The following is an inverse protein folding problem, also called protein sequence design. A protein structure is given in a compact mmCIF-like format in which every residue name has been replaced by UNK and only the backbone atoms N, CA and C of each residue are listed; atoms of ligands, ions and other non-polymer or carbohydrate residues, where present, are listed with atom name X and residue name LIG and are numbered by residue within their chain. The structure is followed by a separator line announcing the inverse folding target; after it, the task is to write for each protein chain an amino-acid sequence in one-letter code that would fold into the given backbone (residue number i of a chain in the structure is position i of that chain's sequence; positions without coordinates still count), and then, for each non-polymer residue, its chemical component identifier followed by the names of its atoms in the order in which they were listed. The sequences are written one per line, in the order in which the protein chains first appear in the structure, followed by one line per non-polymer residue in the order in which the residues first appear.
data_IF_378036044639
#
_entry.id   IF_378036044639
#
_cell.length_a   1.000
_cell.length_b   1.000
_cell.length_c   1.000
_cell.angle_alpha   90.00
_cell.angle_beta   90.00
_cell.angle_gamma   90.00
#
_symmetry.space_group_name_H-M   'P 1'
#
loop_
_entity.id
_entity.type
_entity.pdbx_description
1 polymer ?
#
# COMPACT_ATOMS: atom_id res chain seq x y z
N UNK A 1 7.42 -2.30 -18.88
CA UNK A 1 6.60 -1.49 -19.11
C UNK A 1 7.02 -0.22 -17.95
N UNK A 2 5.69 0.91 -18.53
CA UNK A 2 5.05 2.08 -17.62
C UNK A 2 5.55 1.90 -16.17
N UNK A 3 5.09 1.10 -15.29
CA UNK A 3 5.54 0.63 -13.77
C UNK A 3 6.76 0.65 -13.40
N UNK A 4 7.84 0.00 -14.31
CA UNK A 4 9.00 -0.15 -14.67
C UNK A 4 10.39 1.29 -14.32
N UNK A 5 9.11 2.47 -15.33
CA UNK A 5 10.04 3.62 -15.46
C UNK A 5 9.90 4.50 -14.64
N UNK A 6 11.11 5.11 -14.52
CA UNK A 6 10.36 6.64 -13.78
C UNK A 6 9.67 7.46 -14.09
N UNK A 7 8.43 7.78 -13.20
CA UNK A 7 7.09 8.98 -13.82
C UNK A 7 7.48 9.81 -13.53
N UNK A 8 8.60 10.36 -12.41
CA UNK A 8 8.52 11.66 -12.37
C UNK A 8 7.76 12.13 -10.74
N UNK A 9 7.00 11.30 -9.95
CA UNK A 9 6.26 11.59 -9.40
C UNK A 9 6.63 12.08 -8.15
N UNK A 10 7.47 13.28 -7.80
CA UNK A 10 7.77 14.12 -7.20
C UNK A 10 9.42 13.76 -6.69
N UNK A 11 9.83 13.14 -7.78
CA UNK A 11 11.58 13.01 -8.11
C UNK A 11 11.79 11.89 -7.60
N UNK A 12 13.48 12.11 -6.99
CA UNK A 12 14.21 11.04 -6.13
C UNK A 12 13.79 11.33 -4.83
N UNK A 13 13.85 10.55 -3.66
CA UNK A 13 13.74 10.21 -2.28
C UNK A 13 12.75 10.19 -1.73
N UNK A 14 12.93 10.43 -0.38
CA UNK A 14 11.78 10.47 0.72
C UNK A 14 10.85 12.17 0.79
N UNK A 15 9.85 12.39 0.24
CA UNK A 15 9.38 13.84 0.85
C UNK A 15 8.72 13.79 1.98
N UNK A 16 9.07 14.80 2.99
CA UNK A 16 8.27 14.71 4.16
C UNK A 16 7.36 16.15 4.53
N UNK A 17 6.12 16.04 4.68
CA UNK A 17 5.71 16.60 5.02
C UNK A 17 4.72 16.78 6.43
N UNK A 18 4.66 18.21 6.96
CA UNK A 18 4.18 18.18 8.24
C UNK A 18 2.41 18.38 8.11
N UNK A 19 1.51 16.87 8.77
CA UNK A 19 0.28 17.18 8.75
C UNK A 19 -0.19 18.57 9.49
N UNK A 20 0.47 18.51 10.86
CA UNK A 20 0.11 18.80 11.99
C UNK A 20 -0.19 20.54 10.99
N UNK A 21 0.75 21.14 10.33
CA UNK A 21 0.62 22.54 10.24
C UNK A 21 0.34 22.66 8.40
N UNK A 22 -0.66 22.30 8.09
CA UNK A 22 -1.59 22.14 6.70
C UNK A 22 -0.43 21.49 5.87
N UNK A 23 -0.01 20.29 6.05
CA UNK A 23 0.67 19.50 4.84
C UNK A 23 2.04 20.26 4.25
N UNK A 24 2.31 21.12 4.54
CA UNK A 24 3.61 21.85 3.94
C UNK A 24 4.15 20.86 3.93
N UNK A 25 5.32 21.37 2.73
CA UNK A 25 6.51 20.54 2.32
C UNK A 25 7.72 21.04 3.55
N UNK A 26 8.27 19.82 3.90
CA UNK A 26 9.60 20.03 5.32
C UNK A 26 10.64 19.86 4.49
N UNK A 27 10.85 18.74 3.82
CA UNK A 27 12.04 18.21 3.68
C UNK A 27 12.38 16.93 2.43
N UNK A 28 13.17 16.95 1.66
CA UNK A 28 13.62 15.90 0.99
C UNK A 28 14.71 14.73 1.25
N UNK A 29 14.36 13.73 2.16
CA UNK A 29 15.73 12.93 2.68
C UNK A 29 16.02 12.12 1.41
N UNK A 30 17.80 11.84 1.06
CA UNK A 30 18.30 11.64 -0.09
C UNK A 30 17.89 9.81 -0.11
N UNK A 31 17.84 9.26 -0.82
CA UNK A 31 17.87 7.61 -0.77
C UNK A 31 18.87 7.19 -1.71
N UNK A 32 19.26 6.42 -1.88
CA UNK A 32 20.47 5.63 -2.69
C UNK A 32 20.16 4.70 -3.79
N UNK A 33 18.90 4.49 -3.75
CA UNK A 33 18.31 3.59 -5.18
C UNK A 33 18.20 3.80 -6.09
N UNK A 34 19.60 3.52 -6.66
CA UNK A 34 19.92 3.80 -7.95
C UNK A 34 19.92 2.90 -8.90
N UNK A 35 19.64 2.94 -10.12
CA UNK A 35 20.06 1.53 -11.08
C UNK A 35 21.34 1.66 -11.49
N UNK A 36 22.17 1.08 -11.68
CA UNK A 36 23.63 0.78 -12.28
C UNK A 36 24.08 1.82 -13.17
N UNK A 37 22.54 2.57 -14.23
CA UNK A 37 23.37 3.62 -15.15
C UNK A 37 23.50 4.99 -14.29
N UNK A 38 23.58 5.09 -13.08
CA UNK A 38 23.07 6.27 -11.94
C UNK A 38 21.59 7.05 -11.82
N UNK A 39 20.82 6.36 -12.60
CA UNK A 39 19.42 6.89 -12.91
C UNK A 39 18.85 6.22 -11.23
N UNK A 40 17.79 6.95 -11.09
CA UNK A 40 16.83 6.89 -10.02
C UNK A 40 16.17 5.91 -10.32
N UNK A 41 15.98 4.75 -9.55
CA UNK A 41 15.03 3.60 -9.49
C UNK A 41 13.96 3.61 -8.92
N UNK A 42 12.42 3.30 -9.34
CA UNK A 42 11.53 3.69 -9.10
C UNK A 42 10.98 3.15 -7.63
N UNK A 43 10.52 3.63 -6.77
CA UNK A 43 10.43 3.12 -5.15
C UNK A 43 8.93 2.37 -5.61
N UNK A 44 8.72 1.46 -5.06
CA UNK A 44 7.80 -0.13 -4.91
C UNK A 44 7.45 -0.39 -3.56
N UNK A 45 7.54 0.22 -2.90
CA UNK A 45 7.23 -0.05 -1.31
C UNK A 45 7.75 1.05 -0.18
N UNK A 46 6.88 1.45 0.88
CA UNK A 46 7.41 1.93 1.62
C UNK A 46 6.81 1.47 3.14
N UNK A 47 7.55 1.17 4.61
CA UNK A 47 7.17 0.60 5.70
C UNK A 47 8.01 1.10 7.03
N UNK A 48 7.36 1.28 7.82
CA UNK A 48 8.13 1.73 8.92
C UNK A 48 7.87 0.72 10.52
N UNK A 49 9.15 0.42 10.99
CA UNK A 49 9.62 0.13 12.38
C UNK A 49 9.66 0.86 13.42
N UNK A 50 8.77 1.31 14.23
CA UNK A 50 8.51 2.01 15.21
C UNK A 50 9.79 1.42 16.42
N UNK A 51 9.68 0.44 16.55
CA UNK A 51 10.66 -0.50 17.58
C UNK A 51 12.28 -0.41 16.88
N UNK A 52 12.56 -0.27 15.55
CA UNK A 52 14.04 0.29 14.95
C UNK A 52 14.49 1.38 15.02
N UNK A 53 13.33 2.28 15.01
CA UNK A 53 13.37 3.64 14.74
C UNK A 53 13.73 3.53 13.13
N UNK A 54 12.97 2.76 12.48
CA UNK A 54 13.61 3.30 10.68
C UNK A 54 12.16 3.08 9.88
N UNK A 55 12.94 3.40 8.68
CA UNK A 55 11.79 3.66 7.39
C UNK A 55 12.51 3.02 6.76
N UNK A 56 11.81 2.10 6.26
CA UNK A 56 12.06 0.93 4.75
C UNK A 56 12.20 1.37 3.88
N UNK A 57 12.37 1.30 2.25
CA UNK A 57 12.25 1.94 0.84
C UNK A 57 12.75 0.67 -0.03
N UNK A 58 11.31 0.03 -0.63
CA UNK A 58 12.27 -0.71 -1.43
C UNK A 58 11.97 -0.22 -3.34
N UNK A 59 12.96 -0.30 -3.85
CA UNK A 59 12.71 0.47 -5.22
C UNK A 59 12.63 -1.16 -6.20
N UNK A 60 13.09 -1.14 -7.25
CA UNK A 60 12.96 -2.62 -8.29
C UNK A 60 14.17 -3.37 -7.92
N UNK A 61 14.70 -3.49 -7.22
CA UNK A 61 15.74 -4.37 -6.84
C UNK A 61 16.77 -4.06 -5.58
N UNK A 62 16.57 -3.14 -4.90
CA UNK A 62 16.99 -3.28 -3.67
C UNK A 62 15.65 -2.62 -2.57
N UNK A 63 16.25 -3.07 -1.08
CA UNK A 63 15.19 -2.14 0.11
C UNK A 63 16.96 -1.54 0.56
N UNK A 64 16.19 -0.59 1.23
CA UNK A 64 17.23 0.07 2.33
C UNK A 64 15.69 0.47 3.02
N UNK A 65 17.44 0.12 4.66
CA UNK A 65 16.62 0.74 6.15
C UNK A 65 17.53 1.95 6.28
N UNK A 66 16.39 3.25 6.43
CA UNK A 66 16.77 4.50 7.01
C UNK A 66 16.44 4.87 8.67
N UNK A 67 17.64 5.55 8.92
CA UNK A 67 17.10 6.15 10.65
C UNK A 67 16.05 7.25 10.85
N UNK A 68 15.12 6.77 11.47
CA UNK A 68 14.28 8.06 11.21
C UNK A 68 14.91 9.43 12.20
N UNK A 69 15.81 9.10 12.49
CA UNK A 69 16.43 10.39 13.94
C UNK A 69 17.81 11.12 12.71
N UNK A 70 18.97 9.86 12.63
CA UNK A 70 19.75 10.96 11.98
C UNK A 70 19.58 10.84 10.19
N UNK A 71 18.42 9.97 9.48
CA UNK A 71 17.96 10.20 8.30
C UNK A 71 19.12 9.55 7.32
N UNK A 72 20.09 8.81 7.81
CA UNK A 72 21.07 8.30 7.41
C UNK A 72 21.02 6.72 6.72
N UNK A 73 21.16 5.99 5.66
CA UNK A 73 20.95 5.02 5.42
C UNK A 73 21.91 4.09 6.55
N UNK A 74 21.31 3.00 6.92
CA UNK A 74 21.59 2.43 8.11
C UNK A 74 22.31 0.57 6.69
N UNK A 75 21.85 0.83 5.72
CA UNK A 75 22.15 -0.92 5.04
C UNK A 75 21.33 -0.96 3.73
N UNK A 76 21.70 -0.82 2.68
CA UNK A 76 21.07 -1.09 1.29
C UNK A 76 21.45 -2.62 1.00
N UNK A 77 20.37 -3.33 0.34
CA UNK A 77 20.24 -5.16 0.07
C UNK A 77 19.74 -5.12 -1.66
N UNK A 78 20.67 -5.44 -2.04
CA UNK A 78 20.00 -6.37 -2.97
C UNK A 78 19.47 -7.19 -3.26
N UNK A 79 18.03 -7.68 -4.23
CA UNK A 79 16.94 -8.76 -3.76
C UNK A 79 17.26 -9.69 -4.98
N UNK A 80 17.33 -10.37 -5.03
CA UNK A 80 17.50 -11.59 -6.58
C UNK A 80 16.41 -11.54 -6.82
N UNK A 81 15.37 -11.34 -7.64
CA UNK A 81 14.30 -11.09 -8.47
C UNK A 81 13.27 -9.72 -8.09
N UNK A 82 14.22 -8.78 -7.49
CA UNK A 82 13.81 -7.22 -7.10
C UNK A 82 13.04 -7.11 -5.56
N UNK A 83 12.22 -6.44 -5.76
CA UNK A 83 11.24 -5.80 -4.39
C UNK A 83 10.12 -5.07 -5.01
N UNK A 84 9.16 -5.59 -4.25
CA UNK A 84 7.64 -4.40 -4.26
C UNK A 84 7.46 -4.32 -2.73
N UNK A 85 6.05 -4.38 -2.62
CA UNK A 85 5.31 -3.63 -1.81
C UNK A 85 4.93 -4.70 -0.33
N UNK A 86 6.73 -4.17 0.27
CA UNK A 86 6.45 -4.99 1.72
C UNK A 86 5.31 -4.67 2.56
N UNK A 87 5.43 -5.25 3.58
CA UNK A 87 4.59 -5.03 5.13
C UNK A 87 5.53 -5.68 6.15
N UNK A 88 5.40 -4.57 7.44
CA UNK A 88 6.40 -5.13 8.39
C UNK A 88 5.53 -5.68 9.50
N UNK A 89 5.96 -6.71 10.37
CA UNK A 89 4.94 -7.06 11.91
C UNK A 89 4.72 -6.12 12.62
N UNK A 90 3.87 -6.14 13.16
CA UNK A 90 3.27 -5.72 14.18
C UNK A 90 4.76 -4.90 15.71
N UNK A 91 5.16 -5.97 15.64
CA UNK A 91 7.03 -5.70 17.19
C UNK A 91 7.61 -5.18 15.94
N UNK A 92 7.82 -4.43 14.61
CA UNK A 92 8.63 -4.14 14.11
C UNK A 92 9.82 -5.17 13.36
N UNK A 93 9.94 -6.06 13.53
CA UNK A 93 10.88 -6.96 13.89
C UNK A 93 11.31 -7.75 12.10
N UNK A 94 10.13 -8.44 11.67
CA UNK A 94 9.93 -9.44 10.87
C UNK A 94 9.55 -8.64 9.56
N UNK A 95 9.87 -8.51 8.47
CA UNK A 95 9.19 -8.12 6.32
C UNK A 95 8.61 -9.02 5.89
N UNK A 96 7.55 -9.00 5.36
CA UNK A 96 7.28 -9.89 3.97
C UNK A 96 7.68 -9.39 3.06
N UNK A 97 8.66 -8.90 2.08
CA UNK A 97 8.96 -8.41 1.38
C UNK A 97 8.62 -9.81 -0.44
N UNK A 98 7.56 -8.87 -0.94
CA UNK A 98 7.82 -9.88 -2.54
C UNK A 98 8.49 -8.96 -3.51
N UNK A 99 9.22 -10.45 -4.46
CA UNK A 99 9.83 -9.98 -5.16
C UNK A 99 9.01 -9.17 -6.23
N UNK A 100 9.80 -8.61 -7.46
CA UNK A 100 9.18 -8.06 -8.26
C UNK A 100 8.52 -8.41 -9.74
N UNK A 101 7.35 -9.23 -9.09
CA UNK A 101 6.13 -10.18 -9.75
C UNK A 101 7.16 -11.54 -10.60
N UNK A 102 7.51 -12.19 -9.38
CA UNK A 102 8.36 -13.04 -9.91
C UNK A 102 7.53 -13.91 -8.84
N UNK A 103 7.51 -15.49 -8.28
CA UNK A 103 6.94 -16.41 -8.21
C UNK A 103 7.42 -16.89 -6.78
N UNK A 104 8.00 -15.93 -5.70
CA UNK A 104 8.22 -15.97 -4.38
C UNK A 104 8.24 -14.96 -3.55
N UNK A 105 7.72 -14.73 -2.24
CA UNK A 105 8.16 -13.61 -0.71
C UNK A 105 9.50 -13.94 -0.22
N UNK A 106 9.89 -13.18 -0.18
CA UNK A 106 11.20 -13.35 1.21
C UNK A 106 10.32 -12.62 2.12
N UNK A 107 11.35 -13.67 3.65
CA UNK A 107 10.56 -13.27 4.94
C UNK A 107 12.23 -12.46 5.03
N UNK A 108 12.35 -11.52 5.99
CA UNK A 108 13.27 -10.82 6.02
C UNK A 108 13.12 -10.11 7.59
N UNK A 109 14.58 -10.14 7.61
CA UNK A 109 15.09 -9.37 9.40
C UNK A 109 14.83 -7.89 8.94
N UNK A 110 14.22 -7.49 9.86
CA UNK A 110 13.98 -6.06 9.80
C UNK A 110 15.51 -5.27 9.99
N UNK A 111 16.24 -5.85 11.17
CA UNK A 111 17.28 -5.26 11.31
C UNK A 111 18.48 -5.26 10.64
N UNK A 112 18.79 -6.56 10.48
CA UNK A 112 19.98 -6.91 9.28
C UNK A 112 19.66 -6.79 8.00
N UNK A 113 18.31 -7.08 7.53
CA UNK A 113 18.02 -7.29 6.17
C UNK A 113 18.45 -8.39 5.56
N UNK A 114 18.50 -9.55 6.58
CA UNK A 114 18.78 -10.94 6.17
C UNK A 114 17.36 -11.51 5.72
N UNK A 115 17.83 -12.44 4.36
CA UNK A 115 16.75 -13.76 4.43
C UNK A 115 16.17 -14.88 5.44
N UNK A 116 15.13 -14.36 6.30
CA UNK A 116 15.01 -15.62 6.86
C UNK A 116 14.64 -16.78 6.61
N UNK A 117 13.68 -16.74 5.31
CA UNK A 117 12.61 -17.85 4.73
C UNK A 117 12.23 -17.26 2.98
N UNK A 118 12.16 -17.63 2.24
CA UNK A 118 11.37 -17.93 0.99
C UNK A 118 10.40 -18.67 0.88
N UNK A 119 9.65 -17.86 0.59
CA UNK A 119 8.21 -18.64 0.48
C UNK A 119 8.12 -19.06 -1.15
N UNK A 120 8.06 -20.26 -1.71
CA UNK A 120 7.38 -20.34 -3.42
C UNK A 120 6.20 -20.74 -3.53
N UNK A 121 6.02 -20.64 -4.54
CA UNK A 121 4.95 -21.54 -5.23
C UNK A 121 4.16 -20.38 -5.60
N UNK A 122 3.87 -19.09 -5.82
CA UNK A 122 3.16 -18.34 -6.66
C UNK A 122 3.57 -17.95 -8.57
N UNK A 123 2.62 -17.30 -8.88
CA UNK A 123 2.79 -16.72 -9.91
C UNK A 123 3.82 -15.18 -10.04
N UNK A 124 2.90 -14.62 -9.81
CA UNK A 124 3.30 -12.96 -9.92
C UNK A 124 3.06 -12.34 -8.39
N UNK A 125 4.30 -12.27 -7.55
CA UNK A 125 4.18 -12.03 -6.04
C UNK A 125 4.00 -10.07 -5.97
N UNK A 126 2.90 -9.80 -5.45
CA UNK A 126 2.49 -8.29 -5.83
C UNK A 126 2.70 -7.91 -4.62
N UNK A 127 1.09 -7.12 -3.84
CA UNK A 127 1.08 -6.89 -2.13
C UNK A 127 0.95 -7.76 -1.21
N UNK A 128 0.97 -7.36 0.00
CA UNK A 128 1.29 -7.78 0.92
C UNK A 128 0.91 -7.15 2.65
N UNK A 129 -0.29 -7.71 3.31
CA UNK A 129 -0.73 -6.93 4.27
C UNK A 129 -0.57 -7.96 5.57
N UNK A 130 0.30 -7.37 6.43
CA UNK A 130 0.67 -8.03 7.97
C UNK A 130 -0.91 -7.73 8.72
N UNK A 131 -1.37 -9.08 9.33
CA UNK A 131 -2.42 -8.59 10.23
C UNK A 131 -1.83 -7.82 11.19
N UNK A 132 -3.08 -7.78 11.84
CA UNK A 132 -2.73 -6.73 13.36
C UNK A 132 -2.16 -7.44 14.37
N UNK A 133 -3.02 -8.69 14.24
CA UNK A 133 -2.57 -9.82 15.42
C UNK A 133 -1.11 -9.99 15.48
N UNK A 134 -0.54 -10.02 14.12
CA UNK A 134 0.61 -10.40 13.97
C UNK A 134 1.01 -11.99 13.72
N UNK A 135 -0.17 -12.83 13.47
CA UNK A 135 -0.23 -14.14 13.35
C UNK A 135 -0.25 -14.58 11.68
N UNK A 136 -0.92 -13.51 11.23
CA UNK A 136 -1.21 -13.94 9.51
C UNK A 136 -0.72 -12.78 8.66
N UNK A 137 0.03 -13.15 7.34
CA UNK A 137 0.51 -12.53 6.36
C UNK A 137 -1.04 -12.37 5.08
N UNK A 138 -1.18 -11.54 4.64
CA UNK A 138 -1.71 -11.48 3.24
C UNK A 138 -1.11 -11.38 2.38
N UNK A 139 -1.53 -12.19 1.06
CA UNK A 139 -0.20 -11.94 0.40
C UNK A 139 -1.18 -12.02 -1.38
N UNK A 140 -0.96 -10.65 -1.97
CA UNK A 140 -1.86 -11.09 -3.37
C UNK A 140 -0.80 -11.33 -4.54
N UNK A 141 -1.31 -12.48 -5.25
CA UNK A 141 -0.50 -12.96 -6.59
C UNK A 141 -1.48 -12.42 -7.17
N UNK A 142 -0.69 -11.58 -8.65
CA UNK A 142 -1.34 -10.82 -9.63
C UNK A 142 -1.74 -11.75 -10.97
N UNK A 143 -1.13 -12.94 -10.54
CA UNK A 143 -1.15 -14.14 -11.68
C UNK A 143 -2.10 -15.03 -11.14
N UNK A 144 -2.89 -14.88 -9.74
CA UNK A 144 -4.09 -16.08 -9.43
C UNK A 144 -5.57 -15.39 -8.90
N UNK A 145 -6.41 -16.09 -8.96
CA UNK A 145 -7.56 -15.24 -8.10
C UNK A 145 -7.81 -15.68 -6.69
N UNK A 146 -6.86 -15.99 -6.78
CA UNK A 146 -6.76 -16.04 -5.24
C UNK A 146 -5.81 -15.25 -3.88
N UNK A 147 -6.27 -14.52 -2.64
CA UNK A 147 -5.35 -13.69 -1.90
C UNK A 147 -5.10 -15.30 -0.72
N UNK A 148 -3.97 -14.60 -0.66
CA UNK A 148 -3.25 -16.03 -0.10
C UNK A 148 -2.49 -15.57 1.43
N UNK A 149 -3.40 -16.63 2.70
CA UNK A 149 -2.93 -16.23 4.19
C UNK A 149 -1.35 -17.41 4.56
N UNK A 150 -1.05 -16.54 4.87
CA UNK A 150 0.36 -17.20 5.68
C UNK A 150 0.25 -16.86 7.20
N UNK A 151 0.59 -18.46 7.75
CA UNK A 151 0.85 -18.21 9.20
C UNK A 151 2.23 -17.12 9.01
N UNK A 152 2.65 -16.93 10.44
CA UNK A 152 3.58 -16.05 10.65
C UNK A 152 4.77 -16.76 11.43
N UNK A 153 4.39 -18.12 11.69
CA UNK A 153 5.28 -19.02 13.21
C UNK A 153 5.72 -19.89 12.15
N UNK A 154 5.36 -20.26 10.98
CA UNK A 154 6.05 -21.52 10.25
C UNK A 154 6.14 -20.85 9.17
N UNK A 155 5.35 -19.68 8.29
CA UNK A 155 5.78 -19.28 7.24
C UNK A 155 5.26 -19.92 5.77
N UNK A 156 3.72 -21.12 6.26
CA UNK A 156 3.56 -21.46 5.40
C UNK A 156 2.37 -21.01 4.79
N UNK A 157 1.84 -20.88 3.62
CA UNK A 157 0.36 -20.89 3.43
C UNK A 157 -0.69 -21.87 3.96
N UNK A 158 -1.61 -20.99 4.83
CA UNK A 158 -2.83 -21.84 5.93
C UNK A 158 -4.13 -21.90 5.13
N UNK A 159 -4.30 -20.94 4.21
CA UNK A 159 -5.58 -20.60 3.59
C UNK A 159 -5.69 -19.75 2.42
N UNK A 160 -6.34 -20.23 1.36
CA UNK A 160 -6.86 -19.48 0.02
C UNK A 160 -8.16 -18.64 0.32
N UNK A 161 -7.96 -17.02 -0.44
CA UNK A 161 -9.38 -16.77 0.01
C UNK A 161 -10.14 -16.70 -1.49
N UNK A 162 -11.23 -17.08 -1.44
CA UNK A 162 -11.76 -16.77 -3.10
C UNK A 162 -12.50 -18.24 -3.57
N UNK A 163 -12.09 -18.49 -4.92
CA UNK A 163 -11.81 -17.65 -6.11
C UNK A 163 -12.08 -16.16 -6.73
N UNK A 164 -11.96 -15.16 -6.50
CA UNK A 164 -12.34 -14.14 -7.32
C UNK A 164 -12.87 -13.97 -8.52
N UNK A 165 -13.39 -13.36 -8.90
CA UNK A 165 -13.48 -13.06 -10.63
C UNK A 165 -12.56 -12.66 -11.19
N UNK A 166 -11.57 -12.43 -11.00
CA UNK A 166 -10.15 -12.57 -11.72
C UNK A 166 -8.91 -12.17 -11.05
N UNK A 167 -7.91 -11.86 -11.57
CA UNK A 167 -6.88 -11.96 -10.73
C UNK A 167 -6.65 -10.76 -9.41
N UNK A 168 -6.22 -11.08 -8.60
CA UNK A 168 -5.99 -10.14 -7.30
C UNK A 168 -5.38 -9.02 -7.75
N UNK A 169 -5.55 -8.09 -7.60
CA UNK A 169 -5.08 -6.71 -7.61
C UNK A 169 -4.77 -6.45 -6.55
N UNK A 170 -4.35 -5.11 -5.93
CA UNK A 170 -4.41 -4.51 -4.56
C UNK A 170 -5.52 -5.02 -3.40
N UNK A 171 -5.28 -4.64 -2.47
CA UNK A 171 -6.26 -5.23 -1.60
C UNK A 171 -6.38 -4.61 -0.03
N UNK A 172 -7.22 -4.77 0.57
CA UNK A 172 -6.92 -4.21 2.78
C UNK A 172 -8.04 -5.39 3.09
N UNK A 173 -7.34 -5.54 4.38
CA UNK A 173 -8.29 -5.93 5.54
C UNK A 173 -8.58 -5.23 6.71
N UNK A 174 -9.79 -5.91 7.53
CA UNK A 174 -10.35 -5.14 8.16
C UNK A 174 -9.29 -5.68 9.68
N UNK A 175 -9.10 -4.87 10.76
CA UNK A 175 -8.39 -5.14 12.16
C UNK A 175 -8.63 -6.13 12.18
N UNK A 176 -9.87 -7.02 12.47
CA UNK A 176 -10.08 -8.37 13.50
C UNK A 176 -9.77 -9.51 12.08
N UNK A 177 -9.31 -8.96 11.06
CA UNK A 177 -9.02 -10.27 10.57
C UNK A 177 -10.01 -11.38 9.49
N UNK A 178 -11.05 -10.68 9.73
CA UNK A 178 -12.57 -11.08 9.42
C UNK A 178 -12.83 -11.05 7.73
N UNK A 179 -12.35 -10.07 7.38
CA UNK A 179 -12.75 -9.18 5.80
C UNK A 179 -11.65 -9.01 5.51
N UNK A 180 -11.19 -9.68 4.02
CA UNK A 180 -10.53 -8.96 3.05
C UNK A 180 -11.40 -8.37 1.82
N UNK A 181 -10.86 -6.85 1.22
CA UNK A 181 -11.65 -6.51 0.24
C UNK A 181 -10.53 -6.49 -1.04
N UNK A 182 -10.99 -6.55 -1.82
CA UNK A 182 -9.76 -7.36 -3.11
C UNK A 182 -10.17 -6.49 -4.43
N UNK A 183 -9.30 -5.36 -5.15
CA UNK A 183 -10.06 -5.06 -6.35
C UNK A 183 -9.09 -6.69 -7.41
N UNK A 184 -9.96 -6.44 -8.65
CA UNK A 184 -9.26 -8.01 -9.44
C UNK A 184 -9.12 -7.00 -10.62
N UNK A 185 -8.28 -7.53 -12.03
CA UNK A 185 -8.53 -6.81 -13.32
C UNK A 185 -9.23 -6.91 -14.23
N UNK A 186 -10.72 -7.05 -13.89
CA UNK A 186 -11.97 -7.71 -14.60
C UNK A 186 -12.54 -6.32 -14.20
N UNK A 187 -12.90 -6.05 -12.99
CA UNK A 187 -13.89 -5.03 -12.30
C UNK A 187 -13.67 -3.72 -12.00
N UNK A 188 -14.55 -3.25 -12.47
CA UNK A 188 -14.57 -1.74 -12.22
C UNK A 188 -15.50 -1.91 -10.69
N UNK A 189 -14.46 -1.97 -9.74
CA UNK A 189 -15.40 -2.47 -8.34
C UNK A 189 -14.46 -2.80 -7.34
N UNK A 190 -14.66 -3.97 -6.53
CA UNK A 190 -14.37 -4.72 -5.67
C UNK A 190 -14.76 -6.33 -4.97
N UNK A 191 -13.92 -6.96 -4.45
CA UNK A 191 -14.91 -8.06 -4.18
C UNK A 191 -14.62 -8.49 -2.68
N UNK A 192 -15.20 -9.27 -1.83
CA UNK A 192 -15.01 -8.97 -0.66
C UNK A 192 -14.85 -10.65 -0.09
N UNK A 193 -14.01 -10.94 0.69
CA UNK A 193 -13.63 -12.38 0.60
C UNK A 193 -13.43 -12.65 2.73
N UNK A 194 -14.04 -13.59 3.16
CA UNK A 194 -14.16 -14.28 4.16
C UNK A 194 -12.79 -15.05 4.53
N UNK A 195 -11.71 -14.30 5.49
CA UNK A 195 -10.70 -14.65 5.68
C UNK A 195 -10.23 -15.69 6.54
N UNK A 196 -11.59 -16.46 7.57
CA UNK A 196 -11.60 -17.45 8.35
C UNK A 196 -12.28 -18.67 7.59
N UNK A 197 -12.83 -18.78 6.60
CA UNK A 197 -13.20 -19.93 5.90
C UNK A 197 -12.62 -19.43 4.26
N UNK A 198 -12.41 -18.69 3.96
CA UNK A 198 -11.69 -18.65 2.48
C UNK A 198 -12.38 -18.86 1.83
N UNK A 199 -13.91 -18.23 1.36
CA UNK A 199 -15.18 -18.09 0.55
C UNK A 199 -15.38 -16.78 0.45
N UNK A 200 -15.34 -16.24 -1.10
CA UNK A 200 -15.73 -15.13 -1.46
C UNK A 200 -17.30 -14.59 -1.31
N UNK A 201 -17.35 -13.66 -0.36
CA UNK A 201 -18.42 -13.40 0.15
C UNK A 201 -19.95 -12.05 -0.81
N UNK A 202 -18.92 -11.26 -1.21
CA UNK A 202 -19.67 -10.72 -2.17
C UNK A 202 -18.87 -9.75 -3.24
N UNK A 203 -19.54 -9.42 -4.53
CA UNK A 203 -18.84 -8.86 -5.49
C UNK A 203 -20.06 -7.55 -6.01
N UNK A 204 -19.09 -6.03 -5.80
CA UNK A 204 -19.32 -5.14 -5.86
C UNK A 204 -19.21 -4.36 -7.12
N UNK A 205 -19.76 -3.54 -8.03
CA UNK A 205 -19.62 -2.96 -9.31
C UNK A 205 -19.75 -1.90 -8.66
N UNK A 206 -19.12 -0.39 -9.02
CA UNK A 206 -19.58 0.79 -9.14
C UNK A 206 -20.67 1.46 -10.14
N UNK A 207 -21.06 1.80 -9.71
CA UNK A 207 -22.64 2.38 -10.20
C UNK A 207 -22.51 3.38 -10.58
N UNK A 208 -22.99 4.19 -11.91
CA UNK A 208 -22.93 5.13 -12.57
C UNK A 208 -21.76 5.12 -13.26
N UNK A 209 -21.08 4.02 -13.64
CA UNK A 209 -19.43 4.73 -14.58
C UNK A 209 -19.50 3.15 -15.26
N UNK A 210 -18.59 3.40 -16.47
CA UNK A 210 -18.09 2.44 -17.18
C UNK A 210 -16.24 2.64 -16.74
N UNK A 211 -15.95 1.38 -17.07
CA UNK A 211 -14.64 0.86 -17.00
C UNK A 211 -14.14 1.24 -18.20
N UNK A 212 -13.09 1.93 -18.30
CA UNK A 212 -12.15 2.00 -19.67
C UNK A 212 -10.77 1.72 -19.44
N UNK A 213 -9.75 2.17 -20.51
CA UNK A 213 -8.18 1.81 -20.46
C UNK A 213 -7.70 2.82 -19.10
N UNK A 214 -7.04 2.11 -18.35
CA UNK A 214 -5.77 2.37 -17.41
C UNK A 214 -4.58 2.43 -17.67
N UNK A 215 -4.13 3.77 -17.72
CA UNK A 215 -2.59 4.00 -18.27
C UNK A 215 -1.33 2.87 -17.38
N UNK A 216 -1.81 3.43 -16.20
CA UNK A 216 -0.75 3.00 -15.24
C UNK A 216 -0.37 1.77 -14.89
N UNK A 217 -2.17 1.17 -14.75
CA UNK A 217 -2.47 0.01 -13.70
C UNK A 217 -2.79 -1.31 -14.83
N UNK A 218 -3.34 -0.58 -15.74
CA UNK A 218 -3.73 -1.84 -16.47
C UNK A 218 -5.23 -2.07 -15.89
N UNK A 219 -5.74 -1.89 -14.95
CA UNK A 219 -7.02 -2.60 -14.63
C UNK A 219 -8.11 -1.30 -14.10
N UNK A 220 -9.04 -1.71 -14.11
CA UNK A 220 -10.23 -0.56 -13.81
C UNK A 220 -9.95 -0.18 -12.49
N UNK A 221 -10.14 -0.78 -11.39
CA UNK A 221 -10.02 -0.36 -9.91
C UNK A 221 -8.35 -0.85 -9.68
N UNK A 222 -7.75 0.07 -9.05
CA UNK A 222 -6.90 -0.53 -8.42
C UNK A 222 -6.40 -0.28 -7.36
N UNK A 223 -5.98 0.98 -6.36
CA UNK A 223 -5.78 1.03 -5.15
C UNK A 223 -7.52 0.83 -4.28
N UNK A 224 -7.14 0.39 -3.32
CA UNK A 224 -8.22 0.42 -2.01
C UNK A 224 -8.44 0.44 -0.85
N UNK A 225 -8.73 0.92 0.27
CA UNK A 225 -8.34 1.26 1.38
C UNK A 225 -9.85 1.18 2.37
N UNK A 226 -9.49 0.83 3.50
CA UNK A 226 -10.65 0.63 4.55
C UNK A 226 -10.35 1.95 5.34
N UNK A 227 -11.27 2.94 5.63
CA UNK A 227 -10.89 3.91 6.85
C UNK A 227 -10.41 3.50 7.98
N UNK A 228 -9.79 3.84 9.09
CA UNK A 228 -9.19 3.37 10.11
C UNK A 228 -10.43 2.97 11.25
N UNK A 229 -11.37 3.71 11.19
CA UNK A 229 -12.57 3.37 12.04
C UNK A 229 -13.64 2.04 11.23
N UNK A 230 -13.14 1.70 9.69
CA UNK A 230 -13.78 0.59 9.18
C UNK A 230 -15.04 0.68 9.11
N UNK A 231 -15.70 1.87 8.55
CA UNK A 231 -17.14 2.40 8.31
C UNK A 231 -17.19 2.69 6.95
N UNK A 232 -16.13 2.78 6.25
CA UNK A 232 -15.77 3.22 4.60
C UNK A 232 -14.94 2.29 3.80
N UNK A 233 -15.21 1.92 2.78
CA UNK A 233 -13.99 1.81 1.53
C UNK A 233 -14.08 2.46 0.56
N UNK A 234 -12.79 2.89 0.58
CA UNK A 234 -12.18 3.55 -0.63
C UNK A 234 -11.78 3.03 -1.72
N UNK A 235 -12.18 3.44 -3.10
CA UNK A 235 -11.85 2.37 -4.31
C UNK A 235 -11.44 3.54 -5.33
N UNK A 236 -10.22 3.55 -6.04
CA UNK A 236 -9.04 4.47 -6.76
C UNK A 236 -10.16 3.45 -8.54
N UNK A 237 -10.60 4.24 -9.16
CA UNK A 237 -11.22 4.42 -10.41
C UNK A 237 -10.07 5.78 -11.19
N UNK A 238 -8.86 4.70 -11.87
CA UNK A 238 -7.64 5.29 -13.06
C UNK A 238 -8.94 5.95 -14.09
N UNK A 239 -9.53 5.64 -14.79
CA UNK A 239 -10.30 6.01 -15.97
C UNK A 239 -10.92 6.85 -16.22
N UNK A 240 -11.77 6.96 -14.84
CA UNK A 240 -13.05 7.71 -14.75
C UNK A 240 -12.38 9.30 -13.63
N UNK A 241 -11.21 9.37 -13.27
CA UNK A 241 -10.27 9.70 -12.13
C UNK A 241 -11.53 10.09 -10.95
N UNK A 242 -11.89 9.20 -10.62
CA UNK A 242 -12.26 9.12 -9.09
C UNK A 242 -11.92 8.26 -8.06
N UNK A 243 -12.18 8.79 -7.21
CA UNK A 243 -12.49 7.86 -5.77
C UNK A 243 -14.13 7.55 -5.43
N UNK A 244 -14.34 5.95 -5.24
CA UNK A 244 -15.91 5.54 -5.05
C UNK A 244 -16.01 5.53 -3.58
N UNK A 245 -16.78 5.63 -3.18
CA UNK A 245 -17.04 5.79 -1.61
C UNK A 245 -17.76 3.85 -1.39
N UNK A 246 -17.64 3.52 -0.44
CA UNK A 246 -18.68 2.51 -0.15
C UNK A 246 -18.85 2.45 1.33
N UNK A 247 -20.02 1.84 1.83
CA UNK A 247 -20.06 1.66 3.37
C UNK A 247 -19.04 0.21 3.33
N UNK A 248 -18.63 0.22 4.77
CA UNK A 248 -17.69 -0.99 4.90
C UNK A 248 -18.46 -2.27 5.17
N UNK A 249 -20.08 -2.06 5.58
CA UNK A 249 -21.03 -3.41 5.89
C UNK A 249 -21.95 -3.46 5.35
N UNK A 250 -22.33 -4.92 4.99
CA UNK A 250 -23.12 -5.30 3.69
C UNK A 250 -24.22 -4.54 4.23
N UNK A 251 -24.78 -4.33 2.70
CA UNK A 251 -24.60 -4.54 1.61
C UNK A 251 -23.42 -3.86 0.57
N UNK A 252 -22.37 -3.13 1.23
CA UNK A 252 -21.51 -2.58 1.10
C UNK A 252 -21.96 -1.20 -0.11
N UNK A 253 -22.80 -0.92 0.20
CA UNK A 253 -23.70 0.67 -0.52
C UNK A 253 -22.70 1.31 -1.18
N UNK A 254 -22.82 1.54 -2.43
CA UNK A 254 -22.06 2.99 -2.67
C UNK A 254 -22.77 4.08 -2.24
N UNK A 255 -22.07 4.80 -1.42
CA UNK A 255 -22.26 6.41 -1.01
C UNK A 255 -22.06 7.79 -1.51
N UNK A 256 -20.63 7.60 -2.12
CA UNK A 256 -20.54 8.83 -2.90
C UNK A 256 -19.14 8.47 -3.79
N UNK A 257 -19.23 9.44 -5.17
CA UNK A 257 -17.77 9.64 -5.53
C UNK A 257 -17.67 10.82 -5.74
N UNK A 258 -15.99 10.90 -5.72
CA UNK A 258 -15.30 11.80 -5.53
C UNK A 258 -14.14 11.96 -6.60
N UNK A 259 -14.39 13.30 -6.96
CA UNK A 259 -13.76 13.95 -7.94
C UNK A 259 -11.95 14.04 -8.11
N UNK A 260 -11.20 13.47 -8.48
CA UNK A 260 -10.03 13.53 -8.42
C UNK A 260 -9.02 14.37 -10.28
N UNK A 261 -7.94 15.04 -9.22
CA UNK A 261 -7.29 16.12 -10.61
C UNK A 261 -6.35 15.04 -11.34
N UNK A 262 -5.99 13.39 -11.04
CA UNK A 262 -5.35 13.23 -12.02
C UNK A 262 -6.19 11.57 -11.76
N UNK A 263 -5.74 10.51 -12.39
CA UNK A 263 -5.35 9.14 -12.27
C UNK A 263 -4.97 8.60 -11.00
N UNK A 264 -6.17 8.50 -10.00
CA UNK A 264 -5.75 8.12 -8.58
C UNK A 264 -5.26 5.95 -8.65
N UNK A 265 -4.48 5.75 -8.30
CA UNK A 265 -3.96 4.42 -8.19
C UNK A 265 -3.95 3.51 -6.88
N UNK A 266 -3.48 4.68 -6.08
CA UNK A 266 -3.77 4.10 -4.42
C UNK A 266 -4.31 4.85 -3.63
N UNK A 267 -4.61 4.59 -2.73
CA UNK A 267 -5.30 5.18 -1.36
C UNK A 267 -4.31 4.69 0.03
N UNK A 268 -4.66 5.67 0.48
CA UNK A 268 -3.99 5.85 1.88
C UNK A 268 -4.69 6.50 3.25
N UNK A 269 -4.64 6.23 4.31
CA UNK A 269 -5.67 7.23 5.41
C UNK A 269 -4.37 7.61 6.56
N UNK A 270 -4.84 9.07 7.02
CA UNK A 270 -4.13 9.39 8.33
C UNK A 270 -4.34 8.13 9.36
N UNK A 271 -3.35 8.40 10.63
CA UNK A 271 -3.75 7.27 11.83
C UNK A 271 -5.41 8.02 12.33
N UNK A 272 -5.66 9.05 12.76
CA UNK A 272 -6.53 9.50 13.10
C UNK A 272 -8.34 9.39 12.07
N UNK A 273 -7.90 8.96 10.85
CA UNK A 273 -8.46 8.88 9.80
C UNK A 273 -9.33 10.15 9.32
N UNK A 274 -8.78 11.27 10.02
CA UNK A 274 -9.62 12.83 8.84
C UNK A 274 -9.05 12.89 7.90
N UNK A 275 -7.59 12.40 7.51
CA UNK A 275 -7.27 12.42 5.83
C UNK A 275 -7.07 11.54 4.78
N UNK A 276 -7.53 11.43 3.59
CA UNK A 276 -7.03 10.45 2.77
C UNK A 276 -6.07 11.10 2.00
N UNK A 277 -5.50 10.11 1.39
CA UNK A 277 -4.41 10.19 0.55
C UNK A 277 -4.15 9.32 -1.20
N UNK A 278 -5.02 10.11 -1.97
CA UNK A 278 -5.16 9.31 -3.22
C UNK A 278 -3.89 9.43 -3.83
N UNK A 279 -3.16 8.44 -4.49
CA UNK A 279 -1.96 8.77 -5.39
C UNK A 279 -1.52 9.80 -6.14
N UNK A 280 -2.79 10.55 -6.32
CA UNK A 280 -2.25 11.74 -7.39
C UNK A 280 -2.27 12.95 -6.62
N UNK A 281 -1.91 12.99 -5.29
CA UNK A 281 -1.11 13.84 -4.26
C UNK A 281 -2.07 15.10 -4.08
N UNK A 282 -3.72 14.66 -3.87
CA UNK A 282 -4.47 15.00 -2.90
C UNK A 282 -4.64 15.02 -1.86
N UNK A 283 -5.06 15.99 -0.87
CA UNK A 283 -5.13 15.60 0.56
C UNK A 283 -6.90 15.69 0.55
N UNK A 284 -7.41 15.07 0.88
CA UNK A 284 -8.98 14.50 1.22
C UNK A 284 -8.99 14.51 2.88
N UNK A 285 -10.46 15.24 2.86
CA UNK A 285 -11.02 15.32 4.45
C UNK A 285 -11.94 14.11 4.23
N UNK A 286 -11.85 13.20 4.80
CA UNK A 286 -12.40 11.92 5.19
C UNK A 286 -13.98 12.43 5.32
N UNK A 287 -14.32 13.23 6.51
CA UNK A 287 -16.11 13.35 7.22
C UNK A 287 -16.86 13.94 5.75
N UNK A 288 -15.76 15.48 5.14
CA UNK A 288 -16.76 16.01 4.42
C UNK A 288 -16.30 15.34 3.09
N UNK A 289 -15.66 14.62 2.45
CA UNK A 289 -15.48 14.47 1.14
C UNK A 289 -14.54 15.53 0.32
N UNK A 290 -14.08 16.67 0.57
CA UNK A 290 -13.91 17.31 0.02
C UNK A 290 -12.30 17.15 -0.37
N UNK A 291 -11.36 18.07 -0.91
CA UNK A 291 -9.59 17.95 -1.36
C UNK A 291 -10.03 19.39 -0.56
N UNK A 292 -9.03 19.10 0.09
CA UNK A 292 -8.12 20.34 0.96
C UNK A 292 -7.15 21.14 0.01
N UNK A 293 -6.55 20.41 -0.48
CA UNK A 293 -4.99 21.09 -1.30
C UNK A 293 -4.54 19.81 -2.06
N UNK A 294 -3.49 20.05 -2.72
CA UNK A 294 -2.23 19.12 -3.23
C UNK A 294 -1.10 19.32 -2.37
N UNK A 295 -0.95 18.35 -2.58
CA UNK A 295 0.78 18.00 -1.84
C UNK A 295 1.57 18.34 -2.92
N UNK A 296 2.62 19.81 -2.81
CA UNK A 296 3.31 19.97 -3.73
C UNK A 296 5.11 19.93 -2.99
N UNK A 297 6.25 19.84 -4.06
CA UNK A 297 7.43 19.59 -3.45
C UNK A 297 8.08 20.77 -3.00
N UNK A 298 9.98 20.82 -3.08
CA UNK A 298 10.26 22.44 -2.60
C UNK A 298 10.11 23.56 -3.63
N UNK A 299 9.66 23.10 -4.88
CA UNK A 299 10.14 24.04 -5.88
C UNK A 299 8.61 24.05 -6.69
N UNK A 300 7.24 23.40 -5.45
CA UNK A 300 5.76 24.03 -6.03
C UNK A 300 5.24 22.87 -7.12
N UNK A 301 5.97 22.30 -7.32
CA UNK A 301 5.81 20.97 -8.54
C UNK A 301 4.70 20.33 -7.57
N UNK A 302 3.67 19.88 -8.37
CA UNK A 302 2.39 18.75 -7.90
C UNK A 302 3.01 17.33 -7.74
N UNK A 303 2.76 16.57 -6.30
CA UNK A 303 3.64 15.35 -6.00
C UNK A 303 2.45 14.62 -6.09
N UNK A 304 2.79 13.29 -6.79
CA UNK A 304 1.74 11.84 -6.79
C UNK A 304 2.35 10.84 -6.00
N UNK A 305 1.92 10.00 -5.11
CA UNK A 305 2.83 8.81 -4.99
C UNK A 305 1.57 8.02 -4.25
N UNK A 306 1.80 6.68 -4.86
CA UNK A 306 1.39 5.51 -4.64
C UNK A 306 2.06 5.00 -3.07
N UNK A 307 3.36 5.67 -2.37
CA UNK A 307 3.84 5.26 -1.30
C UNK A 307 3.80 6.24 -0.15
N UNK A 308 2.53 6.47 0.67
CA UNK A 308 2.25 7.24 1.91
C UNK A 308 2.11 6.53 2.66
N UNK A 309 3.36 6.91 4.36
CA UNK A 309 3.12 6.36 5.36
C UNK A 309 2.78 8.03 6.18
N UNK A 310 2.55 7.71 7.09
CA UNK A 310 2.24 8.50 8.74
C UNK A 310 3.34 8.34 9.59
N UNK A 311 3.93 8.78 10.22
CA UNK A 311 4.56 8.81 10.93
C UNK A 311 4.62 10.00 12.48
N UNK A 312 4.27 9.02 13.31
CA UNK A 312 4.03 10.19 14.44
C UNK A 312 5.28 9.96 15.19
N UNK A 313 5.83 11.40 16.22
CA UNK A 313 7.13 11.39 16.37
C UNK A 313 6.30 11.98 18.00
N UNK A 314 7.42 11.40 19.18
CA UNK A 314 7.21 12.42 20.34
C UNK A 314 8.55 12.71 21.04
N UNK A 315 9.25 13.63 21.06
CA UNK A 315 10.30 14.28 21.62
C UNK A 315 11.54 14.02 20.78
N UNK A 316 10.79 14.22 19.30
CA UNK A 316 12.20 13.57 18.07
C UNK A 316 12.24 11.32 18.13
N UNK A 317 11.51 10.81 18.02
CA UNK A 317 11.20 9.51 18.72
C UNK A 317 10.15 9.11 17.77
N UNK A 318 9.62 8.21 17.29
CA UNK A 318 9.09 7.49 16.12
C UNK A 318 8.12 6.92 17.39
N UNK A 319 6.98 7.08 17.53
CA UNK A 319 5.88 6.52 18.49
C UNK A 319 4.70 5.51 17.92
N UNK A 320 4.40 5.73 16.70
CA UNK A 320 3.51 5.31 15.98
C UNK A 320 3.86 5.63 14.11
N UNK A 321 3.24 4.44 13.97
CA UNK A 321 3.31 4.34 12.32
C UNK A 321 2.19 4.34 11.51
N UNK A 322 1.83 4.57 10.48
CA UNK A 322 0.78 3.88 9.45
C UNK A 322 1.22 3.10 8.80
N UNK A 323 0.57 2.66 7.85
CA UNK A 323 0.35 1.52 6.48
C UNK A 323 0.37 2.33 5.52
N UNK A 324 1.11 1.48 4.29
CA UNK A 324 0.39 1.98 2.76
C UNK A 324 -0.57 1.45 2.52
N UNK A 325 -1.30 0.59 3.07
CA UNK A 325 -2.53 -0.40 2.32
C UNK A 325 -3.39 0.31 2.59
N UNK A 326 -4.23 1.26 3.69
CA UNK A 326 -5.04 1.72 4.08
C UNK A 326 -6.50 0.64 4.74
N UNK A 327 -5.52 0.07 5.92
CA UNK A 327 -5.94 -1.50 6.65
C UNK A 327 -6.42 -0.26 7.78
N UNK A 328 -7.85 -1.55 8.11
CA UNK A 328 -8.31 -1.17 8.85
C UNK A 328 -8.09 -0.79 10.31
N UNK A 329 -8.05 -0.27 11.54
CA UNK A 329 -7.49 0.14 12.54
C UNK A 329 -8.64 0.28 14.02
N UNK A 330 -9.23 -0.35 13.63
CA UNK A 330 -10.23 -0.18 14.96
C UNK A 330 -9.84 -0.80 16.04
N UNK A 331 -10.15 -0.13 17.18
CA UNK A 331 -9.28 0.36 18.67
C UNK A 331 -10.01 -0.65 19.40
#
# INVERSE_FOLDING_TARGET
PGIRDYLGYGGHGILVFDMDHGHRFVKRIKTQGLHPNGKPSNVKGVAVSVALNSIYVSTLESLQRIDLTTEKVIWERQFVGGCDRMSISPDGKTMYLPSLEKNFWNVVDCETGDIIKKIDGFKRAHNTVYGSSGNSVYMGDIGNPWLYVSDTKTHQIRLKVGPFLGYVRPFTVNHNETLGFVTVDSLLGFEVGDLKTGKKLASLVVEGWNKGPVRRHGNPSHGIGLTPDEKEIWLCDGFNMRLHVFSAVAPYQQLTTIPMKDMPGWITFSLDGKFAYPSSGEVVDVQTRKVLLNLEDEFHNAVSSEKVVEIQFEKGKAVRAGDQFGVGRKK
#
